data_IF_256162063507
#
_entry.id   IF_256162063507
#
_cell.length_a   1.000
_cell.length_b   1.000
_cell.length_c   1.000
_cell.angle_alpha   90.00
_cell.angle_beta   90.00
_cell.angle_gamma   90.00
#
_symmetry.space_group_name_H-M   'P 1'
#
loop_
_entity.id
_entity.type
_entity.pdbx_description
1 polymer ?
#
# COMPACT_ATOMS: atom_id res chain seq x y z
N UNK A 1 -2.05 12.14 21.31
CA UNK A 1 -1.62 12.98 19.70
C UNK A 1 -0.52 13.35 19.40
N UNK A 2 1.29 13.30 20.19
CA UNK A 2 2.12 13.97 19.84
C UNK A 2 2.37 12.55 18.81
N UNK A 3 2.48 11.38 19.47
CA UNK A 3 2.92 10.17 17.71
C UNK A 3 2.34 10.13 16.82
N UNK A 4 0.77 10.61 16.65
CA UNK A 4 0.42 10.54 15.49
C UNK A 4 0.88 11.80 14.56
N UNK A 5 1.24 12.77 15.27
CA UNK A 5 1.98 13.95 13.81
C UNK A 5 3.20 13.38 13.56
N UNK A 6 3.73 13.06 14.42
CA UNK A 6 5.45 12.57 13.81
C UNK A 6 5.29 11.36 12.66
N UNK A 7 4.16 10.59 12.78
CA UNK A 7 3.85 9.32 11.47
C UNK A 7 3.56 10.04 10.12
N UNK A 8 4.20 11.09 10.40
CA UNK A 8 3.91 11.90 9.03
C UNK A 8 4.72 13.27 8.21
N UNK A 9 5.20 13.75 9.46
CA UNK A 9 6.37 14.67 9.43
C UNK A 9 7.49 14.69 8.38
N UNK A 10 7.89 15.73 8.29
CA UNK A 10 9.44 15.55 7.82
C UNK A 10 10.50 14.78 8.36
N UNK A 11 10.43 14.99 9.68
CA UNK A 11 11.84 13.99 10.08
C UNK A 11 11.40 13.08 11.10
N UNK A 12 11.76 11.95 9.99
CA UNK A 12 11.17 10.28 10.93
C UNK A 12 12.25 9.74 11.05
N UNK A 13 11.82 9.19 12.09
CA UNK A 13 12.93 7.80 12.45
C UNK A 13 13.20 6.71 11.85
N UNK A 14 13.95 5.86 11.45
CA UNK A 14 13.63 4.40 10.81
C UNK A 14 12.91 4.00 11.75
N UNK A 15 12.62 4.17 12.81
CA UNK A 15 11.46 3.35 13.59
C UNK A 15 10.30 4.39 13.33
N UNK A 16 9.80 4.98 13.25
CA UNK A 16 8.34 5.59 12.33
C UNK A 16 7.84 4.92 11.17
N UNK A 17 9.16 4.84 10.29
CA UNK A 17 9.03 4.42 8.81
C UNK A 17 8.54 3.00 8.70
N UNK A 18 9.01 1.81 10.02
CA UNK A 18 8.80 0.60 10.04
C UNK A 18 7.10 0.13 11.05
N UNK A 19 6.91 1.33 11.68
CA UNK A 19 5.70 1.29 12.58
C UNK A 19 4.20 1.68 10.75
N UNK A 20 4.38 2.70 10.38
CA UNK A 20 3.61 3.55 9.64
C UNK A 20 3.64 1.99 8.18
N UNK A 21 5.06 1.60 7.73
CA UNK A 21 4.77 0.62 6.57
C UNK A 21 4.13 -0.83 7.07
N UNK A 22 4.45 -1.75 8.53
CA UNK A 22 3.39 -2.31 8.98
C UNK A 22 1.99 -1.68 9.17
N UNK A 23 1.50 -0.56 9.27
CA UNK A 23 0.20 -0.26 9.19
C UNK A 23 -0.23 -0.76 7.85
N UNK A 24 0.37 -0.22 7.14
CA UNK A 24 -0.28 -0.04 5.42
C UNK A 24 0.26 -1.66 5.00
N UNK A 25 0.87 -2.30 5.61
CA UNK A 25 1.19 -4.11 4.96
C UNK A 25 -0.55 -4.81 5.69
N UNK A 26 -0.68 -4.34 7.10
CA UNK A 26 -2.15 -4.56 7.24
C UNK A 26 -3.11 -4.41 6.58
N UNK A 27 -2.80 -3.28 6.43
CA UNK A 27 -4.38 -2.80 5.56
C UNK A 27 -4.51 -3.18 4.22
N UNK A 28 -3.22 -3.22 3.62
CA UNK A 28 -2.87 -3.80 2.24
C UNK A 28 -3.25 -5.40 2.04
N UNK A 29 -3.25 -6.03 3.13
CA UNK A 29 -3.80 -7.45 3.21
C UNK A 29 -4.89 -7.51 3.86
N UNK A 30 -5.69 -6.43 4.49
CA UNK A 30 -7.15 -6.22 4.71
C UNK A 30 -8.04 -6.41 3.22
N UNK A 31 -7.46 -5.33 2.74
CA UNK A 31 -8.11 -5.05 1.12
C UNK A 31 -8.10 -5.73 0.48
N UNK A 32 -6.46 -6.59 0.13
CA UNK A 32 -6.56 -8.01 -0.86
C UNK A 32 -6.92 -9.11 -0.73
N UNK A 33 -7.24 -9.56 0.87
CA UNK A 33 -8.28 -10.77 1.10
C UNK A 33 -9.78 -10.31 0.84
N UNK A 34 -10.18 -8.73 1.58
CA UNK A 34 -11.39 -8.97 1.66
C UNK A 34 -11.94 -8.26 0.17
N UNK A 35 -11.13 -8.03 -0.68
CA UNK A 35 -11.20 -7.66 -2.15
C UNK A 35 -11.09 -9.33 -3.10
N UNK A 36 -10.56 -10.17 -2.86
CA UNK A 36 -10.66 -10.82 -3.22
C UNK A 36 -11.77 -11.78 -3.21
N UNK A 37 -12.91 -12.02 -1.98
CA UNK A 37 -13.90 -12.41 -2.06
C UNK A 37 -14.57 -12.11 -2.76
N UNK A 38 -14.79 -10.80 -3.13
CA UNK A 38 -15.91 -9.78 -3.71
C UNK A 38 -15.15 -9.76 -5.59
N UNK A 39 -14.71 -9.73 -5.69
CA UNK A 39 -13.93 -9.56 -7.18
C UNK A 39 -12.96 -11.05 -7.83
N UNK A 40 -12.48 -11.81 -7.00
CA UNK A 40 -12.06 -13.45 -7.41
C UNK A 40 -10.93 -13.18 -8.01
N UNK A 41 -9.92 -11.86 -7.59
CA UNK A 41 -8.88 -11.70 -7.71
C UNK A 41 -7.90 -11.11 -6.77
N UNK A 42 -6.70 -11.01 -6.96
CA UNK A 42 -5.76 -10.46 -5.69
C UNK A 42 -5.43 -9.10 -6.80
N UNK A 43 -5.66 -8.27 -6.50
CA UNK A 43 -6.04 -6.99 -7.04
C UNK A 43 -4.18 -6.04 -6.84
N UNK A 44 -3.44 -6.54 -6.10
CA UNK A 44 -1.68 -6.48 -6.01
C UNK A 44 -0.89 -6.76 -6.88
N UNK A 45 -1.65 -8.03 -7.75
CA UNK A 45 -0.35 -9.03 -8.17
C UNK A 45 -0.32 -8.78 -9.63
N UNK A 46 0.66 -7.78 -9.62
CA UNK A 46 1.06 -7.61 -11.02
C UNK A 46 1.76 -8.45 -11.53
N UNK A 47 2.23 -9.17 -11.16
CA UNK A 47 2.75 -10.66 -12.30
C UNK A 47 1.87 -11.45 -12.44
N UNK A 48 1.04 -11.73 -11.51
CA UNK A 48 0.06 -12.44 -12.13
C UNK A 48 -0.94 -12.14 -12.95
N UNK A 49 -1.59 -10.53 -13.34
CA UNK A 49 -2.34 -9.75 -14.37
C UNK A 49 -1.38 -9.76 -15.27
N UNK A 50 0.17 -9.91 -15.06
CA UNK A 50 0.85 -10.19 -16.49
C UNK A 50 0.79 -11.25 -17.10
N UNK A 51 0.96 -12.43 -16.04
CA UNK A 51 0.68 -13.73 -16.77
C UNK A 51 -0.81 -13.74 -17.74
N UNK A 52 -1.78 -13.30 -16.39
CA UNK A 52 -3.34 -13.31 -17.41
C UNK A 52 -3.35 -12.80 -18.72
N UNK A 53 -2.85 -11.62 -18.58
CA UNK A 53 -2.78 -10.83 -20.36
C UNK A 53 -2.24 -11.79 -21.33
N UNK A 54 -0.71 -12.38 -21.01
CA UNK A 54 0.14 -13.34 -21.82
C UNK A 54 -0.53 -14.64 -22.14
N UNK A 55 -1.52 -15.36 -21.15
CA UNK A 55 -1.97 -16.18 -21.71
C UNK A 55 -3.01 -16.37 -22.04
N UNK A 56 -4.09 -15.49 -21.77
CA UNK A 56 -5.47 -15.14 -22.80
C UNK A 56 -5.31 -14.53 -23.81
N UNK A 57 -3.84 -13.67 -24.25
CA UNK A 57 -3.72 -13.78 -25.52
C UNK A 57 -3.81 -14.59 -26.23
N UNK A 58 -2.83 -15.62 -26.14
CA UNK A 58 -2.56 -16.96 -26.96
C UNK A 58 -4.30 -17.53 -26.89
N UNK A 59 -4.66 -17.13 -26.05
CA UNK A 59 -5.48 -18.51 -25.64
C UNK A 59 -7.00 -17.56 -26.25
N UNK A 60 -6.87 -16.30 -27.39
CA UNK A 60 -7.88 -15.84 -28.13
C UNK A 60 -8.44 -15.01 -26.76
N UNK A 61 -8.76 -14.96 -25.55
CA UNK A 61 -10.01 -14.81 -24.64
C UNK A 61 -9.57 -13.13 -24.43
N UNK A 62 -10.12 -12.03 -25.07
CA UNK A 62 -9.97 -11.16 -25.12
C UNK A 62 -10.39 -9.92 -24.54
N UNK A 63 -11.53 -10.60 -23.52
CA UNK A 63 -12.34 -10.01 -22.46
C UNK A 63 -11.68 -9.62 -21.21
N UNK A 64 -10.69 -11.03 -21.35
CA UNK A 64 -9.60 -11.04 -19.58
C UNK A 64 -7.77 -10.78 -20.33
N UNK A 65 -7.77 -10.57 -21.68
CA UNK A 65 -6.64 -9.33 -21.65
C UNK A 65 -6.75 -8.17 -21.80
N UNK A 66 -8.12 -7.20 -21.89
CA UNK A 66 -8.32 -6.06 -21.71
C UNK A 66 -8.54 -5.67 -20.46
N UNK A 67 -9.27 -6.61 -19.56
CA UNK A 67 -9.02 -6.30 -18.07
C UNK A 67 -8.08 -6.32 -17.55
N UNK A 68 -6.75 -7.20 -17.94
CA UNK A 68 -5.23 -7.87 -17.66
C UNK A 68 -4.75 -6.18 -17.56
N UNK A 69 -5.00 -5.64 -19.08
CA UNK A 69 -4.66 -4.38 -19.58
C UNK A 69 -5.00 -3.41 -18.82
N UNK A 70 -6.33 -3.28 -18.46
CA UNK A 70 -7.09 -2.39 -17.54
C UNK A 70 -6.55 -2.10 -15.88
N UNK A 71 -6.40 -3.42 -15.26
CA UNK A 71 -5.77 -3.93 -14.38
C UNK A 71 -4.37 -2.38 -14.27
N UNK A 72 -3.74 -3.32 -14.92
CA UNK A 72 -1.73 -2.87 -15.05
C UNK A 72 -1.98 -1.10 -15.23
N UNK A 73 -2.89 -0.63 -16.09
CA UNK A 73 -2.54 0.74 -16.73
C UNK A 73 -3.10 1.53 -15.30
N UNK A 74 -4.70 1.03 -14.47
CA UNK A 74 -4.73 1.58 -13.33
C UNK A 74 -4.03 1.70 -11.88
N UNK A 75 -3.19 0.54 -11.69
CA UNK A 75 -1.97 0.42 -10.90
C UNK A 75 -1.32 1.51 -11.24
N UNK A 76 -0.56 1.35 -12.57
CA UNK A 76 0.23 1.85 -12.97
C UNK A 76 -0.15 3.81 -12.65
N UNK A 77 -1.18 4.24 -12.79
CA UNK A 77 -1.32 5.55 -13.29
C UNK A 77 -2.24 5.57 -11.45
N UNK A 78 -2.39 4.69 -10.64
CA UNK A 78 -2.45 5.11 -8.83
C UNK A 78 -1.09 5.36 -8.35
N UNK A 79 0.09 4.63 -8.83
CA UNK A 79 1.19 5.20 -8.54
C UNK A 79 1.89 6.41 -9.33
N UNK A 80 1.23 6.49 -10.31
CA UNK A 80 1.84 7.66 -10.99
C UNK A 80 1.16 9.02 -9.84
N UNK A 81 0.28 8.81 -9.81
CA UNK A 81 -0.92 9.86 -9.18
C UNK A 81 -0.04 10.16 -7.92
N UNK A 82 0.27 9.37 -7.06
CA UNK A 82 0.87 9.23 -5.73
C UNK A 82 2.15 9.83 -5.95
N UNK A 83 3.12 10.04 -7.32
CA UNK A 83 4.11 10.32 -7.33
C UNK A 83 4.31 12.00 -7.62
N UNK A 84 3.38 12.30 -8.60
CA UNK A 84 2.73 13.87 -8.67
C UNK A 84 2.67 14.26 -7.27
N UNK A 85 1.51 13.62 -6.75
CA UNK A 85 1.32 13.85 -5.32
C UNK A 85 1.89 14.62 -4.38
N UNK A 86 2.99 13.59 -4.42
CA UNK A 86 4.34 13.49 -3.57
C UNK A 86 5.48 14.72 -3.40
N UNK A 87 5.50 14.57 -5.20
CA UNK A 87 6.04 15.87 -5.47
C UNK A 87 5.92 16.96 -5.17
N UNK A 88 4.72 17.36 -5.68
CA UNK A 88 4.10 18.41 -5.55
C UNK A 88 4.01 18.93 -4.08
N UNK A 89 3.63 17.99 -3.26
CA UNK A 89 3.92 18.33 -1.45
C UNK A 89 4.92 19.10 -1.22
N UNK A 90 6.06 18.28 -1.44
CA UNK A 90 7.65 18.72 -1.44
C UNK A 90 7.91 20.17 -2.22
N UNK A 91 7.29 20.23 -3.41
CA UNK A 91 7.50 21.28 -4.09
C UNK A 91 7.39 22.53 -3.13
N UNK A 92 6.33 22.35 -2.80
CA UNK A 92 5.41 23.46 -1.94
C UNK A 92 6.08 23.51 -0.46
N UNK A 93 6.80 22.70 -0.06
CA UNK A 93 7.45 22.81 1.59
C UNK A 93 6.26 22.29 2.02
N UNK A 94 5.31 21.36 2.43
CA UNK A 94 4.29 20.89 2.96
C UNK A 94 4.58 20.23 4.07
N UNK A 95 4.01 19.79 5.14
CA UNK A 95 4.26 18.87 6.29
C UNK A 95 3.50 17.65 5.93
N UNK A 96 2.32 17.96 5.06
CA UNK A 96 2.01 16.68 4.56
C UNK A 96 1.94 15.91 3.34
N UNK A 97 3.56 15.95 3.16
CA UNK A 97 4.03 15.09 2.03
C UNK A 97 3.55 14.00 1.61
N UNK A 98 2.85 12.58 2.72
CA UNK A 98 2.40 11.84 2.21
C UNK A 98 1.05 11.24 3.13
N UNK A 99 0.02 12.75 3.57
CA UNK A 99 -1.03 12.67 3.78
C UNK A 99 -1.99 13.02 2.97
N UNK A 100 -1.34 13.32 1.89
CA UNK A 100 -2.71 13.20 0.48
C UNK A 100 -2.68 12.14 0.10
N UNK A 101 -2.01 11.38 -0.71
CA UNK A 101 -2.28 10.01 -1.15
C UNK A 101 -3.22 9.25 -0.17
N UNK A 102 -2.65 9.59 1.12
CA UNK A 102 -3.65 9.07 2.57
C UNK A 102 -4.73 9.01 2.46
N UNK A 103 -5.69 10.29 2.11
CA UNK A 103 -6.70 10.61 2.01
C UNK A 103 -7.34 10.03 0.88
N UNK A 104 -6.21 10.08 -0.08
CA UNK A 104 -7.44 9.71 -2.00
C UNK A 104 -7.64 7.89 -1.56
N UNK A 105 -6.45 7.32 -0.91
CA UNK A 105 -6.60 5.76 -0.52
C UNK A 105 -7.91 5.55 0.33
N UNK A 106 -8.49 6.16 1.45
CA UNK A 106 -8.99 5.89 2.40
C UNK A 106 -10.67 6.47 1.33
N UNK A 107 -10.62 7.77 0.60
CA UNK A 107 -11.65 8.26 0.12
C UNK A 107 -12.03 6.68 -1.06
N UNK A 108 -10.77 6.19 -1.58
CA UNK A 108 -11.12 5.37 -2.44
C UNK A 108 -11.75 3.81 -1.99
N UNK A 109 -11.24 3.82 -0.99
CA UNK A 109 -12.00 2.71 0.04
C UNK A 109 -13.63 2.65 0.38
N UNK A 110 -13.51 3.66 0.73
CA UNK A 110 -15.03 4.46 0.82
C UNK A 110 -16.24 4.11 -0.18
N UNK A 111 -15.48 4.62 -1.67
CA UNK A 111 -15.94 4.27 -2.41
C UNK A 111 -16.30 3.03 -2.80
N UNK A 112 -14.84 1.49 -3.02
CA UNK A 112 -15.11 0.45 -2.99
C UNK A 112 -16.44 -0.34 -2.47
N UNK A 113 -15.97 0.52 -0.51
CA UNK A 113 -17.75 -0.43 0.00
C UNK A 113 -18.52 0.29 -0.84
N UNK A 114 -18.96 1.49 -0.83
CA UNK A 114 -20.23 2.08 -1.75
C UNK A 114 -20.46 1.20 -2.88
N UNK A 115 -19.84 1.24 -3.97
CA UNK A 115 -20.07 -0.18 -5.10
C UNK A 115 -20.01 -1.48 -4.81
N UNK A 116 -19.22 -1.59 -3.64
CA UNK A 116 -19.85 -3.32 -2.83
C UNK A 116 -20.91 -3.47 -2.64
N UNK A 117 -21.82 -2.15 -2.11
CA UNK A 117 -23.58 -2.40 -2.01
C UNK A 117 -24.14 -2.64 -3.19
N UNK A 118 -23.52 -2.46 -4.47
CA UNK A 118 -24.42 -1.93 -5.86
C UNK A 118 -23.83 -3.45 -6.61
N UNK A 119 -23.02 -4.09 -6.09
CA UNK A 119 -22.36 -5.09 -6.93
C UNK A 119 -23.11 -6.49 -7.80
N UNK A 120 -24.35 -6.29 -7.16
CA UNK A 120 -25.24 -7.41 -8.32
C UNK A 120 -25.57 -6.65 -10.08
N UNK A 121 -25.00 -5.68 -10.26
CA UNK A 121 -25.49 -4.95 -11.25
C UNK A 121 -23.99 -5.31 -12.54
N UNK A 122 -24.35 -6.22 -13.48
CA UNK A 122 -23.59 -6.19 -14.63
C UNK A 122 -23.06 -5.33 -14.81
N UNK A 123 -21.71 -4.54 -15.48
CA UNK A 123 -20.72 -3.63 -15.67
C UNK A 123 -20.78 -3.61 -17.27
N UNK A 124 -20.62 -2.69 -17.88
CA UNK A 124 -20.76 -2.23 -19.64
C UNK A 124 -19.29 -2.79 -19.78
N UNK A 125 -18.29 -2.67 -19.04
CA UNK A 125 -16.45 -3.24 -18.89
C UNK A 125 -16.05 -4.26 -18.80
N UNK A 126 -15.39 -4.75 -19.43
CA UNK A 126 -14.69 -5.94 -19.33
C UNK A 126 -14.41 -6.86 -18.35
N UNK A 127 -13.78 -5.69 -17.83
CA UNK A 127 -13.47 -6.25 -15.81
C UNK A 127 -14.57 -5.10 -15.31
N UNK A 128 -14.86 -5.87 -13.95
CA UNK A 128 -15.76 -4.99 -13.15
C UNK A 128 -15.18 -3.68 -12.79
N UNK A 129 -16.04 -2.61 -12.80
CA UNK A 129 -15.18 -1.34 -12.07
C UNK A 129 -14.56 -1.44 -10.92
N UNK A 130 -14.86 -2.06 -9.70
CA UNK A 130 -14.60 -2.49 -8.84
C UNK A 130 -12.43 -3.41 -8.81
N UNK A 131 -12.21 -3.64 -9.18
CA UNK A 131 -11.42 -4.17 -10.22
C UNK A 131 -10.27 -3.06 -10.53
N UNK A 132 -10.56 -2.64 -11.20
CA UNK A 132 -9.88 -0.76 -11.58
C UNK A 132 -9.71 0.26 -10.41
N UNK A 133 -10.98 0.29 -9.52
CA UNK A 133 -11.12 1.25 -8.28
C UNK A 133 -9.98 0.42 -7.37
N UNK A 134 -9.63 -1.01 -7.19
CA UNK A 134 -8.81 -1.39 -6.20
C UNK A 134 -7.49 -1.38 -6.52
N UNK A 135 -6.91 -1.72 -7.92
CA UNK A 135 -5.81 -2.08 -8.56
C UNK A 135 -5.05 -0.18 -8.70
N UNK A 136 -5.90 0.30 -8.97
CA UNK A 136 -5.44 1.76 -8.81
C UNK A 136 -5.21 2.40 -6.93
N UNK A 137 -6.16 1.79 -6.03
CA UNK A 137 -5.60 2.46 -4.62
C UNK A 137 -4.45 1.59 -4.67
N UNK A 138 -4.42 0.00 -4.65
CA UNK A 138 -2.86 -0.41 -5.11
C UNK A 138 -2.03 -0.43 -5.18
N UNK A 139 -2.19 0.39 -6.45
CA UNK A 139 -0.83 1.12 -7.03
C UNK A 139 -0.64 2.26 -6.42
N UNK A 140 -1.45 3.10 -5.54
CA UNK A 140 -1.16 4.14 -4.86
C UNK A 140 -0.64 3.95 -3.55
N UNK A 141 -0.96 2.95 -2.76
CA UNK A 141 -1.11 2.44 -1.82
C UNK A 141 1.08 2.14 -1.79
N UNK A 142 1.28 1.86 -2.95
CA UNK A 142 2.68 1.00 -3.10
C UNK A 142 3.72 2.19 -3.77
N UNK A 143 2.75 2.76 -4.43
CA UNK A 143 3.81 3.62 -4.76
C UNK A 143 4.42 5.00 -3.67
N UNK A 144 3.48 5.01 -2.62
CA UNK A 144 3.15 5.74 -1.06
C UNK A 144 4.11 5.38 -0.01
N UNK A 145 4.54 4.14 -0.12
CA UNK A 145 5.89 3.16 0.79
C UNK A 145 6.81 3.26 0.41
N UNK A 146 6.96 2.95 -1.16
CA UNK A 146 8.05 3.90 -1.82
C UNK A 146 8.61 4.57 -1.60
N UNK A 147 8.00 5.70 -1.44
CA UNK A 147 8.30 7.06 -1.31
C UNK A 147 8.51 7.51 0.15
N UNK A 148 8.12 6.78 0.83
CA UNK A 148 8.08 7.29 2.30
C UNK A 148 9.14 6.60 2.63
N UNK A 149 9.94 5.26 2.08
CA UNK A 149 10.84 4.55 2.63
C UNK A 149 11.70 4.70 2.15
N UNK A 150 12.15 5.74 1.04
CA UNK A 150 13.38 5.88 0.05
C UNK A 150 13.45 4.65 -0.73
N UNK A 151 12.35 3.89 -0.61
CA UNK A 151 12.30 2.54 -1.61
C UNK A 151 12.88 1.18 -0.94
N UNK A 152 12.94 1.33 0.45
CA UNK A 152 13.29 -0.14 1.45
C UNK A 152 12.49 -0.47 1.92
N UNK A 153 10.79 -0.30 1.65
CA UNK A 153 9.79 -0.88 1.50
C UNK A 153 9.11 -1.40 0.49
N UNK A 154 8.49 -2.51 0.66
CA UNK A 154 7.38 -2.60 -0.75
C UNK A 154 6.11 -3.25 0.15
N UNK A 155 5.16 -2.93 0.60
CA UNK A 155 4.05 -3.60 1.71
C UNK A 155 3.21 -4.95 1.00
N UNK A 156 2.58 -4.88 -0.71
CA UNK A 156 2.37 -6.08 -1.21
C UNK A 156 3.49 -6.60 -1.84
N UNK A 157 4.67 -6.55 -1.84
CA UNK A 157 5.47 -7.19 -2.76
C UNK A 157 5.98 -8.79 -1.96
N UNK A 158 5.14 -9.41 -1.45
CA UNK A 158 5.19 -10.63 -0.67
C UNK A 158 6.06 -11.81 -1.28
N UNK A 159 6.03 -11.82 -2.20
CA UNK A 159 7.33 -12.91 -3.08
C UNK A 159 8.22 -12.43 -2.58
N UNK A 160 9.36 -11.34 -2.87
CA UNK A 160 10.24 -10.62 -2.87
C UNK A 160 10.22 -10.22 -1.14
N UNK A 161 9.77 -10.02 -0.28
CA UNK A 161 9.51 -10.32 1.18
C UNK A 161 9.98 -11.90 1.81
N UNK A 162 9.07 -12.86 0.79
CA UNK A 162 9.62 -14.16 1.26
C UNK A 162 10.74 -14.48 1.07
N UNK A 163 11.26 -14.09 -0.13
CA UNK A 163 12.19 -14.78 -0.89
C UNK A 163 13.29 -13.87 -0.04
N UNK A 164 13.84 -12.83 0.52
CA UNK A 164 14.35 -12.23 1.08
C UNK A 164 14.21 -12.94 2.71
N UNK A 165 13.41 -12.70 3.17
CA UNK A 165 13.25 -13.58 4.45
C UNK A 165 14.09 -15.32 4.07
N UNK A 166 13.74 -15.98 3.39
CA UNK A 166 14.56 -17.27 2.96
C UNK A 166 16.08 -17.02 2.38
N UNK A 167 16.51 -16.17 2.01
CA UNK A 167 17.78 -15.83 1.76
C UNK A 167 18.69 -15.51 3.11
N UNK A 168 17.90 -14.60 4.04
CA UNK A 168 18.74 -14.16 5.52
C UNK A 168 18.44 -15.27 6.55
N UNK A 169 17.77 -15.93 6.78
CA UNK A 169 17.34 -17.27 7.26
C UNK A 169 19.12 -18.47 6.85
N UNK A 170 18.97 -18.44 5.35
CA UNK A 170 19.46 -19.10 5.07
C UNK A 170 21.39 -18.84 5.55
N UNK A 171 21.40 -17.45 5.61
CA UNK A 171 22.87 -16.60 6.10
C UNK A 171 22.66 -17.11 7.51
N UNK A 172 21.88 -16.78 8.22
CA UNK A 172 22.13 -17.31 9.47
C UNK A 172 21.79 -18.81 10.44
N UNK A 173 21.79 -19.83 9.52
CA UNK A 173 22.21 -20.91 9.27
C UNK A 173 23.55 -21.87 8.73
N UNK A 174 23.84 -20.33 8.01
CA UNK A 174 25.26 -20.94 7.25
C UNK A 174 26.54 -21.40 8.17
N UNK A 175 27.30 -22.49 8.18
CA UNK A 175 28.52 -22.60 8.69
C UNK A 175 29.45 -21.69 8.29
N UNK A 176 30.28 -21.11 8.96
CA UNK A 176 31.48 -20.01 8.70
C UNK A 176 32.83 -21.33 8.56
N UNK A 177 32.76 -22.42 8.29
CA UNK A 177 34.25 -23.24 8.02
C UNK A 177 35.15 -22.79 7.71
N UNK A 178 35.46 -22.07 7.00
CA UNK A 178 36.40 -21.35 6.02
C UNK A 178 37.32 -20.58 7.41
N UNK A 179 38.40 -20.86 7.46
CA UNK A 179 39.23 -19.43 8.36
C UNK A 179 39.46 -18.70 7.34
N UNK A 180 39.01 -17.09 7.18
CA UNK A 180 39.36 -16.28 6.35
C UNK A 180 39.11 -14.97 7.34
N UNK A 181 39.45 -13.63 6.67
CA UNK A 181 39.10 -12.33 7.03
C UNK A 181 37.38 -12.04 7.62
N UNK A 182 37.58 -11.63 8.93
CA UNK A 182 36.72 -11.16 9.61
C UNK A 182 35.30 -10.38 8.41
N UNK A 183 35.54 -9.81 7.63
CA UNK A 183 34.52 -9.58 6.56
C UNK A 183 34.07 -10.41 5.64
N UNK A 184 35.25 -11.63 5.26
CA UNK A 184 34.76 -12.75 4.04
C UNK A 184 33.21 -13.85 5.22
N UNK A 185 33.26 -13.56 6.59
CA UNK A 185 32.21 -14.29 6.86
C UNK A 185 30.71 -14.21 6.72
N UNK A 186 29.89 -15.29 6.23
CA UNK A 186 28.62 -14.97 6.26
C UNK A 186 27.85 -14.61 6.96
N UNK A 187 27.29 -13.53 7.22
CA UNK A 187 25.95 -13.13 8.46
C UNK A 187 24.67 -12.83 8.00
N UNK A 188 24.29 -13.16 8.68
CA UNK A 188 22.58 -12.62 8.84
C UNK A 188 22.49 -11.27 8.96
N UNK A 189 21.66 -10.31 8.21
CA UNK A 189 21.08 -8.57 8.75
C UNK A 189 19.78 -9.31 9.37
N UNK A 190 20.10 -9.59 10.53
CA UNK A 190 18.81 -9.93 12.29
C UNK A 190 18.01 -8.60 11.79
N UNK A 191 18.15 -7.29 11.22
CA UNK A 191 17.92 -6.01 11.79
C UNK A 191 16.73 -5.84 10.21
N UNK A 192 17.47 -6.39 9.17
CA UNK A 192 16.24 -6.82 7.70
C UNK A 192 15.18 -7.73 8.09
N UNK A 193 16.20 -9.23 8.53
CA UNK A 193 14.92 -10.09 8.71
C UNK A 193 14.12 -9.67 9.59
N UNK A 194 14.44 -9.45 10.83
CA UNK A 194 12.91 -9.00 11.46
C UNK A 194 11.70 -7.75 11.36
N UNK A 195 12.43 -6.89 9.99
CA UNK A 195 11.56 -6.00 9.74
C UNK A 195 10.77 -7.02 8.63
N UNK A 196 11.19 -7.35 7.75
CA UNK A 196 10.74 -8.43 6.98
C UNK A 196 9.53 -9.54 7.25
N UNK A 197 9.94 -10.34 8.32
CA UNK A 197 8.91 -10.63 8.98
C UNK A 197 7.69 -9.76 10.23
N UNK A 198 8.11 -8.63 10.32
CA UNK A 198 6.57 -7.66 10.96
C UNK A 198 5.92 -7.20 9.72
N UNK A 199 6.66 -7.14 8.63
CA UNK A 199 5.37 -6.87 7.22
C UNK A 199 4.92 -7.90 6.74
N UNK A 200 5.51 -8.86 6.54
CA UNK A 200 4.76 -10.76 6.63
C UNK A 200 3.51 -10.58 7.20
N UNK A 201 4.12 -11.19 8.54
CA UNK A 201 3.14 -11.15 9.64
C UNK A 201 2.09 -9.75 9.61
N UNK A 202 2.03 -8.72 9.68
CA UNK A 202 1.15 -7.63 9.74
C UNK A 202 0.11 -7.63 8.19
N UNK A 203 0.67 -8.21 6.95
CA UNK A 203 0.18 -8.08 5.53
C UNK A 203 -1.09 -9.39 5.75
N UNK A 204 -0.24 -10.61 6.68
CA UNK A 204 -1.08 -11.94 6.76
C UNK A 204 -2.43 -11.75 7.72
N UNK A 205 -1.82 -11.29 8.95
CA UNK A 205 -3.03 -11.07 10.16
C UNK A 205 -3.63 -9.89 9.27
N UNK A 206 -3.49 -9.01 8.39
CA UNK A 206 -4.35 -7.96 8.16
C UNK A 206 -5.26 -8.84 7.15
N UNK A 207 -5.09 -9.20 6.01
CA UNK A 207 -5.66 -10.59 5.31
C UNK A 207 -6.84 -11.73 5.69
N UNK A 208 -6.25 -11.96 7.21
CA UNK A 208 -7.09 -12.52 7.66
C UNK A 208 -8.26 -11.81 8.88
N UNK A 209 -7.94 -10.56 8.96
CA UNK A 209 -8.92 -9.47 9.67
C UNK A 209 -9.51 -9.03 8.38
N UNK A 210 -9.34 -8.57 7.18
CA UNK A 210 -10.24 -8.17 6.10
C UNK A 210 -11.47 -9.99 5.70
N UNK A 211 -10.71 -10.50 5.21
CA UNK A 211 -11.14 -11.81 5.02
C UNK A 211 -12.32 -11.96 5.86
N UNK A 212 -12.53 -12.15 6.87
CA UNK A 212 -13.47 -12.45 8.18
C UNK A 212 -14.42 -11.20 8.32
N UNK A 213 -13.94 -9.96 8.46
CA UNK A 213 -14.87 -9.05 8.21
C UNK A 213 -15.57 -8.71 6.78
N UNK A 214 -15.05 -8.74 5.63
CA UNK A 214 -16.02 -9.10 4.30
C UNK A 214 -16.72 -10.17 5.16
N UNK A 215 -16.50 -11.70 4.97
CA UNK A 215 -17.03 -12.32 5.11
C UNK A 215 -18.64 -12.39 5.98
N UNK A 216 -18.26 -12.03 7.71
CA UNK A 216 -18.77 -11.70 8.25
C UNK A 216 -19.88 -10.40 8.59
N UNK A 217 -18.86 -9.54 8.11
CA UNK A 217 -19.63 -8.22 8.51
C UNK A 217 -20.39 -7.64 7.16
N UNK A 218 -19.66 -7.83 6.06
CA UNK A 218 -19.58 -7.57 4.41
C UNK A 218 -19.25 -5.98 4.34
N UNK A 219 -19.76 -5.38 3.25
CA UNK A 219 -18.60 -4.32 2.60
C UNK A 219 -18.70 -3.12 3.72
N UNK A 220 -19.30 -2.80 4.88
CA UNK A 220 -19.39 -1.79 5.71
C UNK A 220 -18.00 -2.02 6.60
N UNK A 221 -17.22 -3.46 6.21
CA UNK A 221 -15.89 -3.50 7.02
C UNK A 221 -14.82 -2.81 6.70
N UNK A 222 -15.40 -2.24 5.28
CA UNK A 222 -14.03 -0.92 4.61
C UNK A 222 -14.50 0.22 5.56
N UNK A 223 -15.24 1.09 6.24
CA UNK A 223 -15.02 1.78 6.84
C UNK A 223 -13.73 1.64 8.09
N UNK A 224 -13.43 0.93 8.90
CA UNK A 224 -12.97 0.67 9.92
C UNK A 224 -11.16 0.62 9.16
N UNK A 225 -10.86 0.20 8.21
CA UNK A 225 -10.07 0.12 7.45
C UNK A 225 -9.52 1.48 6.87
N UNK A 226 -10.63 2.52 6.24
CA UNK A 226 -10.55 4.09 5.49
C UNK A 226 -10.33 4.71 7.53
N UNK A 227 -10.93 4.33 8.34
CA UNK A 227 -10.95 5.18 9.66
C UNK A 227 -9.25 5.06 9.65
N UNK A 228 -8.39 4.27 9.65
CA UNK A 228 -7.57 3.44 10.34
C UNK A 228 -6.38 5.00 9.67
N UNK A 229 -6.73 4.79 8.41
CA UNK A 229 -6.15 5.50 7.05
C UNK A 229 -6.29 6.96 7.35
N UNK A 230 -7.49 7.38 7.94
CA UNK A 230 -7.80 8.82 7.93
C UNK A 230 -6.99 9.38 9.04
N UNK A 231 -7.27 8.43 10.55
CA UNK A 231 -6.13 8.49 11.78
C UNK A 231 -4.52 9.04 11.23
N UNK A 232 -4.29 8.35 10.63
CA UNK A 232 -2.70 8.65 9.83
C UNK A 232 -2.85 10.09 9.57
N UNK A 233 -3.67 10.68 8.02
CA UNK A 233 -3.55 11.49 7.12
C UNK A 233 -4.55 12.82 7.58
N UNK A 234 -5.11 12.95 8.76
CA UNK A 234 -5.88 13.96 8.96
C UNK A 234 -4.81 14.96 10.35
N UNK A 235 -4.26 14.43 11.05
CA UNK A 235 -3.25 15.71 11.60
C UNK A 235 -2.13 16.09 11.06
N UNK A 236 -1.22 15.46 10.06
CA UNK A 236 -0.38 16.37 9.23
C UNK A 236 -1.51 17.52 8.43
N UNK A 237 -2.50 16.84 7.76
CA UNK A 237 -3.00 18.31 6.89
C UNK A 237 -3.78 18.92 7.44
N UNK A 238 -4.13 18.91 8.58
CA UNK A 238 -4.88 20.01 9.65
C UNK A 238 -4.17 20.97 10.12
N UNK A 239 -2.19 20.28 10.16
CA UNK A 239 -1.52 21.28 10.44
C UNK A 239 -0.94 22.00 9.55
N UNK A 240 -1.29 21.66 8.26
CA UNK A 240 -0.92 22.76 7.27
C UNK A 240 -1.78 23.53 6.56
N UNK A 241 -3.50 22.95 7.15
CA UNK A 241 -4.46 24.19 6.92
C UNK A 241 -4.27 25.21 7.42
N UNK A 242 -3.84 24.85 8.97
CA UNK A 242 -3.80 26.04 9.88
C UNK A 242 -2.68 27.20 9.74
N UNK A 243 -1.81 26.51 9.03
CA UNK A 243 -0.72 27.28 8.41
C UNK A 243 -0.78 27.93 7.50
N UNK A 244 -1.56 27.78 6.61
CA UNK A 244 -2.04 28.38 5.12
C UNK A 244 -3.02 29.69 5.81
N UNK A 245 -3.61 29.29 6.85
CA UNK A 245 -4.82 30.28 6.95
C UNK A 245 -4.14 31.14 8.32
N UNK A 246 -3.15 31.16 9.03
CA UNK A 246 -2.36 31.95 9.70
C UNK A 246 -1.79 32.69 8.58
N UNK A 247 -0.68 32.34 7.45
CA UNK A 247 -0.01 32.75 6.21
C UNK A 247 -1.18 33.87 5.62
N UNK A 248 -2.31 33.83 5.41
CA UNK A 248 -3.07 34.43 5.01
C UNK A 248 -4.17 35.81 6.06
N UNK A 249 -4.36 35.57 7.07
CA UNK A 249 -4.78 36.53 7.84
C UNK A 249 -3.10 37.61 8.27
N UNK A 250 -2.00 37.23 8.39
CA UNK A 250 -1.13 37.85 8.35
C UNK A 250 -0.70 38.68 7.23
N UNK A 251 -0.94 38.15 5.88
CA UNK A 251 -1.01 39.13 4.84
C UNK A 251 -2.64 39.94 4.65
N UNK A 252 -3.33 39.74 5.41
CA UNK A 252 -4.44 40.81 5.28
C UNK A 252 -4.41 41.81 6.25
N UNK A 253 -3.48 42.03 6.93
CA UNK A 253 -2.97 42.95 8.24
C UNK A 253 -1.83 43.67 7.97
N UNK A 254 -1.90 43.46 6.57
CA UNK A 254 -1.10 44.49 5.74
C UNK A 254 -1.03 45.78 5.04
#
# INVERSE_FOLDING_TARGET
MRRLRHLTGQHRTASINRLLGAVLAFNAGAINAGGFLVVHMYTSHMTGFASLLADNLVLGNMRLVLGAIGALLAFTFGAAFTAIQVNWARQHGLRSEYALPLLVEALLLLLFGLMGATLNRQTPFAVPLTVLVLSFTMGLQNALVSKVSSSQIRTTHMTGIVTDIGIELGKLFYWNRIEGPFESRVRANRIKLRLLCILLGAFVAGGIVGAAGFKYVGFIWVVPLALLLLALCLPPLYSDLLRTFRRKLLRQGT
#
